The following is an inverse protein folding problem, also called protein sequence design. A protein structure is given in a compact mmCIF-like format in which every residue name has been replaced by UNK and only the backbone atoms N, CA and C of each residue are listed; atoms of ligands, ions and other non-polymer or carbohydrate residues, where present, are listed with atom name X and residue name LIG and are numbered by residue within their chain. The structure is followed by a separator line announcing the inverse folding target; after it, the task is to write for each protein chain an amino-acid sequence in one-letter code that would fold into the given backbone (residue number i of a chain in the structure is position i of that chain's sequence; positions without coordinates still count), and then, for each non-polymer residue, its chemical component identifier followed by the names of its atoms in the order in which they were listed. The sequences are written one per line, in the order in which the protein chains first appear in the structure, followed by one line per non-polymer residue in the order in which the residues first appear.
data_IF_036104327827
#
_entry.id   IF_036104327827
#
_cell.length_a   1.000
_cell.length_b   1.000
_cell.length_c   1.000
_cell.angle_alpha   90.00
_cell.angle_beta   90.00
_cell.angle_gamma   90.00
#
_symmetry.space_group_name_H-M   'P 1'
#
loop_
_entity.id
_entity.type
_entity.pdbx_description
1 polymer ?
#
# COMPACT_ATOMS: atom_id res chain seq x y z
N UNK A 1 0.68 22.54 -27.12
CA UNK A 1 -0.72 22.88 -26.71
C UNK A 1 -1.34 21.23 -26.08
N UNK A 2 -0.81 21.01 -25.58
CA UNK A 2 -0.76 19.68 -24.34
C UNK A 2 -0.83 20.01 -22.82
N UNK A 3 -1.87 20.42 -22.21
CA UNK A 3 -1.87 21.03 -20.59
C UNK A 3 -2.98 20.21 -20.40
N UNK A 4 -2.78 18.76 -20.26
CA UNK A 4 -4.64 18.22 -19.42
C UNK A 4 -4.08 17.03 -19.18
N UNK A 5 -3.80 16.16 -18.35
CA UNK A 5 -3.85 15.39 -18.13
C UNK A 5 -3.50 14.77 -16.15
N UNK A 6 -4.92 14.49 -15.60
CA UNK A 6 -5.26 14.98 -14.42
C UNK A 6 -5.12 13.69 -13.67
N UNK A 7 -5.42 12.80 -12.37
CA UNK A 7 -5.84 11.82 -11.98
C UNK A 7 -5.10 10.73 -11.74
N UNK A 8 -4.21 10.52 -10.97
CA UNK A 8 -3.94 9.60 -10.00
C UNK A 8 -2.89 9.07 -9.07
N UNK A 9 -2.83 8.56 -8.04
CA UNK A 9 -1.94 8.59 -6.64
C UNK A 9 -0.43 8.52 -7.62
N UNK A 10 0.67 9.09 -7.28
CA UNK A 10 1.85 9.49 -7.77
C UNK A 10 2.69 7.96 -7.92
N UNK A 11 2.11 6.93 -7.07
CA UNK A 11 3.18 5.64 -7.70
C UNK A 11 2.28 4.98 -8.39
N UNK A 12 0.91 4.90 -8.37
CA UNK A 12 -0.22 4.61 -9.25
C UNK A 12 0.59 5.05 -10.93
N UNK A 13 0.38 6.07 -10.70
CA UNK A 13 0.82 6.86 -11.80
C UNK A 13 1.79 6.75 -12.18
N UNK A 14 3.19 6.38 -11.53
CA UNK A 14 4.63 6.63 -12.26
C UNK A 14 4.48 4.91 -13.05
N UNK A 15 3.98 4.25 -11.76
CA UNK A 15 3.71 2.44 -12.99
C UNK A 15 3.26 2.65 -13.47
N UNK A 16 1.76 3.36 -13.82
CA UNK A 16 0.83 2.82 -15.14
C UNK A 16 1.59 4.20 -16.08
N UNK A 17 2.22 5.59 -16.05
CA UNK A 17 2.65 6.06 -16.64
C UNK A 17 3.85 5.73 -17.56
N UNK A 18 4.76 4.93 -16.57
CA UNK A 18 5.54 4.68 -17.25
C UNK A 18 5.20 2.76 -18.19
N UNK A 19 4.72 2.73 -17.67
CA UNK A 19 3.75 1.15 -18.45
C UNK A 19 2.96 1.72 -19.60
N UNK A 20 2.50 2.73 -20.09
CA UNK A 20 1.75 3.34 -21.05
C UNK A 20 2.85 4.44 -21.91
N UNK A 21 3.84 4.80 -21.56
CA UNK A 21 5.06 5.54 -22.74
C UNK A 21 5.80 3.87 -23.28
N UNK A 22 6.20 2.82 -22.21
CA UNK A 22 6.97 1.56 -22.91
C UNK A 22 5.98 1.18 -23.69
N UNK A 23 4.74 1.05 -23.24
CA UNK A 23 3.73 0.13 -24.30
C UNK A 23 3.68 0.97 -25.72
N UNK A 24 3.47 1.89 -25.95
CA UNK A 24 3.87 2.63 -27.36
C UNK A 24 5.31 2.48 -28.12
N UNK A 25 6.23 2.12 -26.92
CA UNK A 25 7.21 2.08 -27.87
C UNK A 25 7.87 0.05 -28.12
N UNK A 26 6.91 -0.28 -27.57
CA UNK A 26 7.18 -2.18 -27.51
C UNK A 26 6.14 -2.55 -28.88
N UNK A 27 5.12 -1.71 -29.08
CA UNK A 27 4.03 -1.57 -30.04
C UNK A 27 4.65 -0.78 -31.28
N UNK A 28 5.84 -0.94 -32.10
CA UNK A 28 6.58 -0.01 -33.24
C UNK A 28 5.28 0.30 -33.81
N UNK A 29 5.52 1.74 -34.55
CA UNK A 29 4.45 2.52 -34.98
C UNK A 29 4.13 2.09 -36.19
N UNK A 30 2.51 1.62 -36.11
CA UNK A 30 2.25 1.36 -37.76
C UNK A 30 0.67 1.17 -37.15
N UNK A 31 -0.27 1.90 -38.24
CA UNK A 31 -1.68 2.14 -38.24
C UNK A 31 -2.19 3.19 -37.16
N UNK A 32 -1.95 4.46 -37.77
CA UNK A 32 -3.20 5.70 -37.95
C UNK A 32 -3.91 5.23 -38.67
N UNK A 33 -5.26 4.30 -38.37
CA UNK A 33 -6.27 4.14 -38.74
C UNK A 33 -7.88 3.99 -37.66
N UNK A 34 -8.03 4.07 -37.18
CA UNK A 34 -8.91 3.68 -36.29
C UNK A 34 -9.89 4.58 -35.16
N UNK A 35 -8.94 5.77 -34.81
CA UNK A 35 -9.27 6.50 -33.72
C UNK A 35 -10.00 7.98 -34.36
N UNK A 36 -11.03 7.88 -35.23
CA UNK A 36 -11.68 8.98 -36.07
C UNK A 36 -12.78 9.62 -35.37
N UNK A 37 -13.70 8.47 -34.46
CA UNK A 37 -14.40 8.64 -33.66
C UNK A 37 -15.03 9.51 -32.39
N UNK A 38 -13.82 8.83 -31.49
CA UNK A 38 -13.88 9.67 -29.79
C UNK A 38 -13.83 11.51 -29.85
N UNK A 39 -13.16 12.14 -31.43
CA UNK A 39 -13.18 13.25 -31.08
C UNK A 39 -14.84 14.08 -30.32
N UNK A 40 -15.87 13.97 -31.34
CA UNK A 40 -16.93 14.33 -31.21
C UNK A 40 -17.78 15.12 -30.03
N UNK A 41 -17.68 14.24 -29.34
CA UNK A 41 -18.27 14.27 -27.60
C UNK A 41 -18.13 15.11 -26.91
N UNK A 42 -17.07 15.93 -26.96
CA UNK A 42 -16.59 16.85 -25.46
C UNK A 42 -16.39 18.34 -25.96
N UNK A 43 -17.50 19.19 -26.34
CA UNK A 43 -17.26 20.23 -26.54
C UNK A 43 -18.32 20.77 -26.54
N UNK A 44 -18.63 21.08 -24.71
CA UNK A 44 -19.31 22.07 -23.84
C UNK A 44 -18.66 22.12 -22.78
N UNK A 45 -18.19 22.97 -22.65
CA UNK A 45 -17.71 23.97 -21.21
C UNK A 45 -19.24 24.38 -20.64
N UNK A 46 -19.28 23.82 -19.11
CA UNK A 46 -20.33 24.71 -18.07
C UNK A 46 -19.47 26.24 -17.75
N UNK A 47 -20.05 27.36 -18.01
CA UNK A 47 -18.89 28.54 -17.21
C UNK A 47 -19.42 28.53 -15.84
N UNK A 48 -18.16 28.61 -15.06
CA UNK A 48 -18.08 28.91 -13.62
C UNK A 48 -18.93 29.82 -12.91
N UNK A 49 -20.21 28.85 -12.48
CA UNK A 49 -21.28 29.61 -11.49
C UNK A 49 -20.36 29.73 -10.20
N UNK A 50 -20.85 30.98 -9.29
CA UNK A 50 -20.52 31.10 -8.39
C UNK A 50 -21.34 30.20 -6.92
N UNK A 51 -20.61 29.47 -6.66
CA UNK A 51 -20.97 28.18 -6.04
C UNK A 51 -20.79 29.01 -4.33
N UNK A 52 -22.17 29.37 -3.79
CA UNK A 52 -22.55 29.79 -2.58
C UNK A 52 -22.07 28.98 -1.47
N UNK A 53 -21.87 29.16 -0.45
CA UNK A 53 -21.65 28.08 0.98
C UNK A 53 -22.33 27.29 1.36
N UNK A 54 -23.09 26.80 0.60
CA UNK A 54 -23.90 25.28 0.47
C UNK A 54 -23.10 24.36 0.13
N UNK A 55 -22.62 24.56 -1.01
CA UNK A 55 -22.21 23.40 -1.98
C UNK A 55 -20.44 22.65 -1.59
N UNK A 56 -20.34 22.96 -0.08
CA UNK A 56 -18.86 22.40 0.78
C UNK A 56 -19.89 21.14 1.32
N UNK A 57 -20.92 21.09 1.58
CA UNK A 57 -21.66 20.01 2.07
C UNK A 57 -21.59 19.07 0.88
N UNK A 58 -21.00 18.00 0.77
CA UNK A 58 -21.27 16.92 0.22
C UNK A 58 -20.70 16.62 -1.47
N UNK A 59 -18.79 16.80 -1.07
CA UNK A 59 -18.23 16.05 -2.31
C UNK A 59 -17.89 14.70 -1.79
N UNK A 60 -17.96 13.80 -3.13
CA UNK A 60 -18.69 12.55 -2.76
C UNK A 60 -16.83 12.14 -3.72
N UNK A 61 -15.66 11.56 -2.94
CA UNK A 61 -14.29 11.25 -2.61
C UNK A 61 -13.81 10.09 -3.36
N UNK A 62 -15.09 9.18 -3.85
CA UNK A 62 -14.88 8.03 -4.55
C UNK A 62 -14.35 8.31 -6.44
N UNK A 63 -15.05 9.09 -6.58
CA UNK A 63 -14.59 9.87 -8.08
C UNK A 63 -13.23 9.76 -8.27
N UNK A 64 -12.27 10.34 -7.36
CA UNK A 64 -11.15 10.40 -7.44
C UNK A 64 -10.41 9.20 -7.49
N UNK A 65 -10.56 7.97 -6.99
CA UNK A 65 -10.40 6.85 -6.66
C UNK A 65 -9.92 6.13 -8.16
N UNK A 66 -9.54 5.18 -8.67
CA UNK A 66 -9.49 4.70 -9.61
C UNK A 66 -10.32 3.30 -9.98
N UNK A 67 -10.91 3.45 -10.76
CA UNK A 67 -11.60 2.21 -11.34
C UNK A 67 -10.61 0.41 -11.23
N UNK A 68 -11.89 -0.19 -10.90
CA UNK A 68 -11.51 -1.20 -10.63
C UNK A 68 -10.98 -1.94 -12.29
N UNK A 69 -11.63 -1.17 -13.46
CA UNK A 69 -11.00 -1.96 -14.72
C UNK A 69 -9.50 -0.69 -14.83
N UNK A 70 -9.31 0.04 -14.61
CA UNK A 70 -8.26 0.88 -14.27
C UNK A 70 -6.67 -0.06 -13.96
N UNK A 71 -7.27 -0.66 -12.43
CA UNK A 71 -6.33 -1.80 -12.16
C UNK A 71 -6.21 -2.99 -12.97
N UNK A 72 -7.28 -2.78 -13.62
CA UNK A 72 -7.08 -4.41 -14.58
C UNK A 72 -5.94 -4.40 -15.34
N UNK A 73 -6.08 -2.76 -16.34
CA UNK A 73 -5.18 -2.37 -17.31
C UNK A 73 -3.63 -2.54 -17.04
N UNK A 74 -3.50 -1.97 -15.40
CA UNK A 74 -2.68 -1.85 -14.72
C UNK A 74 -1.97 -3.36 -14.62
N UNK A 75 -2.58 -4.57 -14.42
CA UNK A 75 -2.05 -5.64 -14.03
C UNK A 75 -1.96 -6.32 -15.58
N UNK A 76 -2.04 -5.91 -16.48
CA UNK A 76 -2.17 -6.18 -17.83
C UNK A 76 -0.96 -6.16 -17.92
N UNK A 77 -0.39 -5.06 -18.09
CA UNK A 77 1.14 -4.17 -18.32
C UNK A 77 1.77 -4.56 -17.33
N UNK A 78 1.38 -4.88 -15.82
CA UNK A 78 2.28 -5.91 -14.90
C UNK A 78 2.75 -7.13 -15.68
N UNK A 79 2.23 -8.06 -16.16
CA UNK A 79 2.32 -9.41 -16.58
C UNK A 79 3.25 -9.32 -18.02
N UNK A 80 2.68 -8.27 -18.72
CA UNK A 80 3.30 -8.45 -19.36
C UNK A 80 5.22 -7.26 -19.18
N UNK A 81 5.14 -6.87 -18.57
CA UNK A 81 6.38 -6.61 -18.01
C UNK A 81 7.54 -7.26 -17.42
N UNK A 82 6.76 -8.43 -16.41
CA UNK A 82 7.18 -9.21 -16.05
C UNK A 82 8.37 -10.57 -16.80
N UNK A 83 7.29 -10.85 -17.98
CA UNK A 83 7.57 -12.09 -18.85
C UNK A 83 8.48 -10.93 -19.94
N UNK A 84 8.58 -9.81 -20.09
CA UNK A 84 9.95 -8.98 -20.83
C UNK A 84 11.46 -8.96 -19.89
N UNK A 85 11.35 -8.99 -18.77
CA UNK A 85 12.28 -9.01 -18.42
C UNK A 85 12.69 -10.80 -17.75
N UNK A 86 11.81 -11.47 -18.18
CA UNK A 86 12.61 -13.00 -17.44
C UNK A 86 11.86 -13.53 -19.28
N UNK A 87 13.07 -13.65 -19.97
CA UNK A 87 12.99 -14.35 -21.15
C UNK A 87 13.07 -15.51 -21.19
N UNK A 88 13.57 -16.54 -19.74
CA UNK A 88 13.96 -17.49 -20.02
C UNK A 88 12.38 -18.28 -19.24
N UNK A 89 11.68 -17.83 -19.16
CA UNK A 89 10.45 -18.32 -18.74
C UNK A 89 9.07 -17.65 -19.73
N UNK A 90 8.18 -18.35 -20.02
CA UNK A 90 6.54 -18.27 -20.51
C UNK A 90 5.58 -17.67 -19.60
N UNK A 91 4.79 -17.34 -20.45
CA UNK A 91 3.63 -17.08 -19.47
C UNK A 91 2.71 -18.15 -19.12
N UNK A 92 2.62 -19.52 -19.84
CA UNK A 92 2.31 -20.47 -20.41
C UNK A 92 2.87 -21.85 -19.77
N UNK A 93 4.50 -21.50 -19.72
CA UNK A 93 5.43 -22.12 -18.28
C UNK A 93 5.30 -22.09 -17.12
N UNK A 94 4.65 -20.88 -16.77
CA UNK A 94 3.83 -20.67 -15.25
C UNK A 94 2.81 -21.15 -15.03
N UNK A 95 1.72 -21.12 -16.16
CA UNK A 95 0.59 -21.30 -15.84
C UNK A 95 0.70 -22.92 -15.81
N UNK A 96 1.37 -23.53 -16.50
CA UNK A 96 0.93 -25.13 -16.73
C UNK A 96 1.71 -25.59 -15.48
N UNK A 97 2.61 -24.82 -14.59
CA UNK A 97 3.82 -25.43 -13.65
C UNK A 97 2.86 -25.05 -12.30
N UNK A 98 1.95 -24.02 -11.94
CA UNK A 98 0.62 -23.54 -11.14
C UNK A 98 -0.23 -24.35 -11.12
N UNK A 99 -0.43 -25.14 -12.58
CA UNK A 99 -1.70 -26.05 -12.42
C UNK A 99 -1.33 -26.96 -11.95
N UNK A 100 0.26 -27.41 -12.05
CA UNK A 100 0.84 -28.95 -11.70
C UNK A 100 0.90 -28.64 -10.40
N UNK A 101 1.21 -27.51 -9.22
CA UNK A 101 1.27 -27.31 -8.09
C UNK A 101 -0.31 -27.29 -7.36
N UNK A 102 -1.23 -26.62 -7.57
CA UNK A 102 -2.64 -26.89 -7.27
C UNK A 102 -3.77 -27.45 -7.85
N UNK A 103 -3.04 -28.34 -8.79
CA UNK A 103 -4.17 -29.81 -8.99
C UNK A 103 -5.32 -29.18 -10.28
N UNK A 104 -5.18 -28.15 -10.43
CA UNK A 104 -6.42 -27.13 -10.90
C UNK A 104 -5.65 -26.11 -12.29
N UNK A 105 -7.03 -25.77 -13.32
CA UNK A 105 -6.42 -25.10 -14.02
C UNK A 105 -6.29 -23.37 -13.32
N UNK A 106 -5.33 -22.60 -13.83
CA UNK A 106 -5.48 -20.93 -13.20
C UNK A 106 -5.64 -20.11 -14.06
N UNK A 107 -5.86 -19.09 -13.33
CA UNK A 107 -5.96 -17.68 -14.18
C UNK A 107 -5.12 -17.06 -13.66
N UNK A 108 -4.47 -15.65 -13.92
CA UNK A 108 -3.89 -14.46 -13.26
C UNK A 108 -5.03 -14.03 -12.81
N UNK A 109 -4.54 -13.76 -11.30
CA UNK A 109 -4.85 -12.52 -10.12
C UNK A 109 -5.35 -10.82 -10.55
N UNK A 110 -6.20 -10.68 -10.59
CA UNK A 110 -6.97 -9.29 -10.56
C UNK A 110 -5.84 -8.26 -10.38
N UNK A 111 -5.32 -8.49 -9.53
CA UNK A 111 -4.11 -7.78 -8.62
C UNK A 111 -2.76 -8.28 -9.43
N UNK A 112 -1.89 -7.62 -10.05
CA UNK A 112 -0.56 -7.70 -10.01
C UNK A 112 0.54 -7.16 -9.37
N UNK A 113 1.86 -7.56 -9.09
CA UNK A 113 2.79 -6.92 -8.75
C UNK A 113 4.28 -6.77 -9.96
N UNK A 114 4.74 -5.60 -9.04
CA UNK A 114 5.77 -5.07 -10.13
C UNK A 114 6.71 -6.15 -10.22
N UNK A 115 7.34 -6.72 -9.48
CA UNK A 115 8.05 -7.86 -9.32
C UNK A 115 7.55 -9.04 -9.11
N UNK A 116 6.52 -9.33 -9.57
CA UNK A 116 5.88 -11.04 -9.26
C UNK A 116 5.26 -11.13 -10.80
N UNK A 117 4.88 -12.15 -10.76
CA UNK A 117 3.49 -12.81 -11.66
C UNK A 117 2.90 -13.35 -10.39
N UNK A 118 1.25 -13.54 -10.95
CA UNK A 118 0.35 -14.53 -9.47
C UNK A 118 -0.30 -14.81 -10.04
N UNK A 119 -1.03 -16.30 -9.91
CA UNK A 119 -2.15 -16.70 -10.54
C UNK A 119 -2.90 -17.59 -9.31
N UNK A 120 -4.39 -17.70 -9.67
CA UNK A 120 -5.08 -18.64 -8.71
C UNK A 120 -5.20 -19.77 -9.18
N UNK A 121 -5.69 -20.47 -8.40
CA UNK A 121 -6.47 -22.30 -8.62
C UNK A 121 -7.95 -21.94 -8.88
N UNK A 122 -8.21 -21.95 -10.30
CA UNK A 122 -9.85 -22.06 -10.50
C UNK A 122 -10.57 -23.25 -9.69
N UNK A 123 -10.07 -23.08 -8.46
CA UNK A 123 -10.58 -24.46 -7.29
C UNK A 123 -12.00 -24.22 -6.13
N UNK A 124 -13.45 -24.61 -6.32
CA UNK A 124 -14.37 -24.63 -5.41
C UNK A 124 -14.26 -24.71 -4.05
N UNK A 125 -12.31 -25.76 -3.65
CA UNK A 125 -12.50 -25.91 -2.56
C UNK A 125 -11.07 -25.59 -2.17
N UNK A 126 -10.88 -24.51 -1.41
CA UNK A 126 -9.59 -24.22 -0.75
C UNK A 126 -8.63 -23.53 -2.11
N UNK A 127 -9.35 -22.72 -2.71
CA UNK A 127 -8.20 -22.11 -3.72
C UNK A 127 -6.98 -21.85 -2.86
N UNK A 128 -5.95 -22.00 -4.64
CA UNK A 128 -4.43 -21.50 -3.58
C UNK A 128 -3.90 -20.84 -4.76
N UNK A 129 -2.91 -19.82 -4.31
CA UNK A 129 -2.50 -18.83 -5.26
C UNK A 129 -0.73 -19.07 -5.54
N UNK A 130 -0.28 -18.94 -6.67
CA UNK A 130 0.77 -19.36 -7.00
C UNK A 130 1.41 -18.26 -7.62
N UNK A 131 2.61 -17.67 -6.85
CA UNK A 131 3.34 -16.47 -7.04
C UNK A 131 5.25 -16.87 -7.52
N UNK A 132 5.12 -16.39 -8.89
CA UNK A 132 6.46 -16.50 -9.74
C UNK A 132 7.52 -15.02 -9.50
N UNK A 133 8.35 -15.11 -8.42
CA UNK A 133 8.87 -13.75 -7.93
C UNK A 133 10.18 -13.75 -8.59
N UNK A 134 11.10 -12.07 -8.84
CA UNK A 134 12.25 -11.83 -9.47
C UNK A 134 12.94 -12.17 -8.29
N UNK A 135 12.47 -12.06 -6.95
CA UNK A 135 13.31 -12.15 -5.47
C UNK A 135 12.65 -13.44 -5.12
N UNK A 136 13.64 -13.91 -3.83
CA UNK A 136 13.44 -15.18 -2.87
C UNK A 136 12.39 -13.97 -2.13
N UNK A 137 11.66 -14.65 -0.86
CA UNK A 137 10.90 -14.49 -0.04
C UNK A 137 11.98 -15.24 1.27
N UNK A 138 11.66 -14.66 2.36
CA UNK A 138 12.18 -14.85 3.73
C UNK A 138 10.88 -15.26 4.34
N UNK A 139 10.99 -16.74 4.08
CA UNK A 139 9.82 -17.93 4.66
C UNK A 139 9.79 -17.56 6.24
N UNK A 140 10.95 -17.67 6.35
CA UNK A 140 10.93 -17.54 8.25
C UNK A 140 10.07 -16.30 8.77
N UNK A 141 10.34 -15.01 7.80
CA UNK A 141 9.59 -13.95 8.44
C UNK A 141 8.43 -14.01 7.96
N UNK A 142 7.33 -15.12 6.95
CA UNK A 142 5.95 -14.69 6.97
C UNK A 142 5.73 -15.26 7.78
N UNK A 143 6.48 -16.76 8.05
CA UNK A 143 5.92 -17.75 9.53
C UNK A 143 5.59 -16.82 10.68
N UNK A 144 6.70 -15.92 10.81
CA UNK A 144 6.58 -15.00 12.22
C UNK A 144 5.54 -13.92 11.71
N UNK A 145 5.08 -13.52 10.31
CA UNK A 145 3.84 -12.47 10.50
C UNK A 145 2.47 -13.30 10.36
N UNK A 146 2.87 -14.33 10.13
CA UNK A 146 1.48 -15.94 10.67
C UNK A 146 1.37 -15.47 11.88
N UNK A 147 2.08 -15.98 12.79
CA UNK A 147 2.05 -16.19 14.16
C UNK A 147 2.00 -14.43 15.34
N UNK A 148 2.62 -13.31 14.45
CA UNK A 148 2.12 -11.94 15.22
C UNK A 148 0.54 -11.22 14.60
N UNK A 149 0.12 -11.84 13.46
CA UNK A 149 -1.30 -11.05 12.79
C UNK A 149 -2.53 -12.56 12.43
N UNK A 150 -1.61 -13.82 12.90
CA UNK A 150 -2.95 -14.44 12.90
C UNK A 150 -3.48 -15.11 12.12
N UNK A 151 -4.78 -14.29 11.34
CA UNK A 151 -6.03 -14.91 10.25
C UNK A 151 -6.03 -13.68 9.45
N UNK A 152 -5.09 -12.75 9.64
CA UNK A 152 -5.03 -11.28 8.62
C UNK A 152 -3.41 -12.11 7.62
N UNK A 153 -3.00 -13.24 7.73
CA UNK A 153 -1.54 -13.24 6.95
C UNK A 153 -1.81 -14.82 6.35
N UNK A 154 -1.82 -14.46 4.95
CA UNK A 154 -2.04 -16.11 4.34
C UNK A 154 -1.25 -17.25 4.39
N UNK A 155 -1.51 -18.36 4.34
CA UNK A 155 0.15 -19.58 4.46
C UNK A 155 0.97 -19.19 3.57
N UNK A 156 2.24 -19.22 3.16
CA UNK A 156 3.24 -19.26 2.28
C UNK A 156 4.34 -20.27 2.41
N UNK A 157 4.45 -21.56 1.09
CA UNK A 157 5.42 -22.31 0.91
C UNK A 157 6.26 -22.19 0.07
N UNK A 158 7.76 -22.30 0.01
CA UNK A 158 8.43 -22.33 -1.18
C UNK A 158 8.39 -23.61 -1.94
N UNK A 159 8.23 -23.52 -3.13
CA UNK A 159 8.24 -24.65 -4.33
C UNK A 159 9.74 -24.98 -5.45
N UNK A 160 10.34 -24.12 -4.66
CA UNK A 160 11.89 -24.29 -5.69
C UNK A 160 11.94 -22.75 -6.47
N UNK A 161 12.48 -22.64 -7.87
CA UNK A 161 12.35 -22.36 -9.20
C UNK A 161 11.87 -22.96 -9.99
N UNK A 162 11.93 -22.16 -10.99
CA UNK A 162 10.88 -22.33 -12.51
C UNK A 162 11.77 -21.31 -13.24
N UNK A 163 12.76 -21.77 -13.68
CA UNK A 163 13.99 -20.96 -14.57
C UNK A 163 14.43 -20.51 -13.92
N UNK A 164 14.68 -18.68 -13.86
CA UNK A 164 15.08 -17.87 -13.17
C UNK A 164 14.20 -16.90 -12.44
N UNK A 165 13.33 -17.58 -11.81
CA UNK A 165 12.23 -17.16 -11.03
C UNK A 165 11.64 -17.86 -9.79
N UNK A 166 11.54 -17.38 -8.82
CA UNK A 166 11.25 -18.15 -7.46
C UNK A 166 9.78 -18.29 -7.30
N UNK A 167 9.36 -19.91 -7.12
CA UNK A 167 7.99 -19.90 -6.65
C UNK A 167 7.48 -20.07 -5.60
N UNK A 168 6.13 -19.99 -5.36
CA UNK A 168 5.75 -19.70 -3.84
C UNK A 168 3.83 -20.08 -4.34
N UNK A 169 3.81 -20.97 -2.99
CA UNK A 169 1.83 -21.36 -3.37
C UNK A 169 2.06 -20.72 -2.02
N UNK A 170 0.78 -20.20 -1.78
CA UNK A 170 -0.47 -19.36 -0.97
C UNK A 170 -1.38 -19.65 -0.72
N UNK A 171 -2.04 -19.62 0.16
CA UNK A 171 -3.47 -19.79 0.74
C UNK A 171 -4.12 -18.07 -0.61
N UNK A 172 -5.26 -19.05 -1.01
CA UNK A 172 -5.84 -17.64 -1.56
C UNK A 172 -6.78 -16.60 -0.24
N UNK A 173 -6.34 -15.01 -0.87
CA UNK A 173 -6.87 -14.53 0.26
C UNK A 173 -8.10 -13.87 -0.74
N UNK A 174 -9.44 -14.82 -0.06
CA UNK A 174 -10.85 -14.04 -0.42
C UNK A 174 -11.53 -12.73 -0.38
N UNK A 175 -12.25 -11.94 -1.31
CA UNK A 175 -12.59 -10.71 -1.45
C UNK A 175 -11.42 -9.94 -2.72
N UNK A 176 -11.36 -8.67 -2.94
CA UNK A 176 -10.58 -8.47 -3.55
C UNK A 176 -9.93 -7.22 -2.67
N UNK A 177 -8.47 -6.85 -3.52
CA UNK A 177 -7.79 -5.89 -3.23
C UNK A 177 -8.11 -4.50 -2.92
N UNK A 178 -8.17 -3.95 -1.71
CA UNK A 178 -8.28 -2.73 -1.60
C UNK A 178 -7.91 -1.27 -2.65
N UNK A 179 -6.99 -1.52 -3.28
CA UNK A 179 -6.82 -0.95 -4.45
C UNK A 179 -8.01 -0.95 -5.92
N UNK A 180 -8.72 -2.16 -5.94
CA UNK A 180 -9.85 -2.06 -6.98
C UNK A 180 -11.09 -1.58 -6.03
N UNK A 181 -11.35 -2.35 -4.71
CA UNK A 181 -13.02 -1.55 -3.89
C UNK A 181 -12.56 -0.32 -3.42
N UNK A 182 -11.49 0.24 -3.43
CA UNK A 182 -11.83 1.63 -2.88
C UNK A 182 -12.49 2.99 -3.36
N UNK A 183 -13.02 2.94 -4.34
CA UNK A 183 -13.83 3.76 -5.62
C UNK A 183 -15.38 3.26 -4.58
N UNK A 184 -15.83 2.02 -4.48
CA UNK A 184 -16.76 1.70 -4.01
C UNK A 184 -17.18 2.00 -2.44
N UNK A 185 -15.60 1.77 -1.47
CA UNK A 185 -15.58 1.34 0.29
C UNK A 185 -15.67 3.09 0.21
N UNK A 186 -15.26 4.09 -0.70
CA UNK A 186 -15.41 5.34 -0.15
C UNK A 186 -16.65 6.08 -0.86
N UNK A 187 -17.35 5.29 -1.64
CA UNK A 187 -18.53 5.34 -1.92
C UNK A 187 -19.80 6.53 -0.88
N UNK A 188 -20.55 7.19 -1.58
CA UNK A 188 -21.70 7.56 0.20
C UNK A 188 -22.64 6.45 -0.05
N UNK A 189 -22.84 5.88 1.64
CA UNK A 189 -23.84 4.98 1.56
C UNK A 189 -23.19 3.80 2.53
N UNK A 190 -21.89 3.93 1.63
CA UNK A 190 -21.29 2.98 2.55
C UNK A 190 -19.93 3.00 3.40
N UNK A 191 -20.41 4.10 4.42
CA UNK A 191 -19.94 4.43 5.80
C UNK A 191 -19.59 2.96 6.90
N UNK A 192 -20.69 2.82 6.40
CA UNK A 192 -20.60 1.58 7.32
C UNK A 192 -19.56 0.27 7.14
N UNK A 193 -19.17 0.11 5.86
CA UNK A 193 -18.21 -0.88 5.44
C UNK A 193 -16.85 -0.41 5.50
N UNK A 194 -16.92 0.92 5.11
CA UNK A 194 -15.25 1.32 4.93
C UNK A 194 -14.90 1.73 7.24
N UNK A 195 -15.77 1.92 7.90
CA UNK A 195 -15.91 2.26 9.41
C UNK A 195 -15.59 -0.12 9.56
N UNK A 196 -16.48 -0.43 8.76
CA UNK A 196 -15.79 -1.92 9.09
C UNK A 196 -14.15 -2.29 8.98
N UNK A 197 -13.81 -2.06 7.54
CA UNK A 197 -12.66 -1.88 7.40
C UNK A 197 -11.58 -1.05 8.51
N UNK A 198 -11.53 0.10 8.46
CA UNK A 198 -10.72 0.43 9.80
C UNK A 198 -10.97 0.29 11.24
N UNK A 199 -11.86 -0.34 11.69
CA UNK A 199 -12.08 -1.38 12.46
C UNK A 199 -11.41 -2.83 12.57
N UNK A 200 -11.17 -3.62 11.34
CA UNK A 200 -10.23 -4.80 11.54
C UNK A 200 -9.00 -4.52 11.25
N UNK A 201 -8.65 -2.69 10.55
CA UNK A 201 -7.31 -2.74 10.83
C UNK A 201 -6.63 -2.24 12.21
N UNK A 202 -7.67 -1.82 12.41
CA UNK A 202 -7.00 -1.38 13.83
C UNK A 202 -6.60 -3.20 14.87
N UNK A 203 -7.92 -3.65 14.27
CA UNK A 203 -7.56 -5.32 14.84
C UNK A 203 -6.35 -6.12 14.18
N UNK A 204 -5.83 -5.63 12.83
CA UNK A 204 -4.31 -5.65 12.35
C UNK A 204 -3.33 -5.56 13.39
N UNK A 205 -3.39 -4.31 13.75
CA UNK A 205 -2.08 -3.25 14.29
C UNK A 205 -2.11 -3.51 15.80
N UNK A 206 -3.19 -4.35 16.56
CA UNK A 206 -3.77 -4.48 18.02
C UNK A 206 -3.29 -6.02 17.71
N UNK A 207 -3.14 -6.91 17.10
CA UNK A 207 -2.41 -8.10 17.12
C UNK A 207 -1.02 -7.65 17.30
N UNK A 208 -0.22 -7.22 16.10
CA UNK A 208 1.41 -6.70 16.25
C UNK A 208 1.80 -6.49 17.72
N UNK A 209 0.86 -5.28 18.49
CA UNK A 209 0.97 -5.08 19.73
C UNK A 209 0.75 -6.13 21.01
N UNK A 210 0.05 -7.00 20.86
CA UNK A 210 0.18 -8.09 21.51
C UNK A 210 1.00 -9.49 21.66
N UNK A 211 0.79 -9.79 20.40
CA UNK A 211 1.44 -11.45 20.10
C UNK A 211 2.98 -10.56 19.79
N UNK A 212 3.88 -10.12 20.56
CA UNK A 212 5.00 -9.86 20.55
C UNK A 212 5.84 -11.25 20.75
N UNK A 213 5.97 -11.45 19.46
CA UNK A 213 7.06 -12.18 19.13
C UNK A 213 8.48 -11.49 19.93
N UNK A 214 9.23 -12.90 21.08
CA UNK A 214 10.42 -12.66 21.24
C UNK A 214 11.54 -13.07 20.09
N UNK A 215 11.31 -11.46 19.22
CA UNK A 215 12.38 -12.15 18.09
C UNK A 215 13.98 -11.88 18.94
N UNK A 216 14.60 -12.58 18.37
CA UNK A 216 16.37 -12.50 18.90
C UNK A 216 17.12 -11.77 18.01
N UNK A 217 16.64 -10.64 18.30
CA UNK A 217 17.28 -9.40 17.78
C UNK A 217 18.85 -9.41 17.73
N UNK A 218 19.72 -8.98 17.47
CA UNK A 218 21.21 -8.95 17.51
C UNK A 218 21.77 -7.76 18.79
N UNK A 219 22.30 -7.89 19.90
CA UNK A 219 22.53 -6.62 20.55
C UNK A 219 22.47 -5.48 20.32
N UNK A 220 23.13 -4.62 19.17
CA UNK A 220 23.17 -3.12 18.78
C UNK A 220 22.36 -3.64 17.24
N UNK A 221 21.50 -4.44 17.39
CA UNK A 221 20.34 -3.94 16.43
C UNK A 221 19.50 -2.73 16.28
N UNK A 222 19.01 -2.86 17.78
CA UNK A 222 18.45 -1.06 18.30
C UNK A 222 18.89 0.43 18.26
N UNK A 223 20.02 -0.10 18.58
CA UNK A 223 21.11 1.16 18.11
C UNK A 223 21.08 1.50 17.02
N UNK A 224 21.91 0.62 16.34
CA UNK A 224 21.89 1.13 14.51
C UNK A 224 20.67 1.19 13.80
N UNK A 225 19.34 0.40 14.47
CA UNK A 225 18.43 0.89 13.83
C UNK A 225 17.88 2.31 14.10
N UNK A 226 18.18 3.32 15.49
CA UNK A 226 17.87 4.30 16.28
C UNK A 226 18.83 5.16 15.67
N UNK A 227 19.96 4.58 15.26
CA UNK A 227 21.01 5.53 13.88
C UNK A 227 20.99 5.91 13.15
N UNK A 228 20.31 4.79 12.36
CA UNK A 228 19.49 4.61 10.52
C UNK A 228 18.35 5.71 10.94
N UNK A 229 17.44 5.78 11.78
CA UNK A 229 16.11 6.72 11.56
C UNK A 229 16.67 7.94 12.51
N UNK A 230 17.44 8.15 13.09
CA UNK A 230 18.44 9.76 13.42
C UNK A 230 19.00 10.35 12.03
N UNK A 231 19.41 9.50 10.61
CA UNK A 231 20.04 9.80 9.52
C UNK A 231 19.11 10.15 8.47
N UNK A 232 17.95 9.45 8.36
CA UNK A 232 16.38 9.36 7.74
C UNK A 232 15.72 11.36 8.02
N UNK A 233 15.94 11.55 9.45
CA UNK A 233 15.36 12.54 10.07
C UNK A 233 16.20 13.49 9.51
N UNK A 234 17.37 13.74 9.38
CA UNK A 234 18.78 14.74 9.15
C UNK A 234 18.58 14.76 7.59
N UNK A 235 18.19 13.60 7.16
CA UNK A 235 18.27 14.16 5.46
C UNK A 235 16.79 14.73 5.17
N UNK A 236 15.90 14.36 5.55
CA UNK A 236 14.76 14.91 5.37
C UNK A 236 14.45 16.61 5.72
N UNK A 237 15.30 16.88 6.79
CA UNK A 237 15.58 18.24 7.46
C UNK A 237 16.05 19.00 6.63
N UNK A 238 17.05 18.34 5.95
CA UNK A 238 18.11 19.23 4.69
C UNK A 238 17.42 19.21 3.61
N UNK A 239 16.75 18.38 3.46
CA UNK A 239 15.83 18.51 2.16
C UNK A 239 14.36 18.70 1.73
N UNK A 240 13.81 18.83 2.66
CA UNK A 240 12.04 18.99 2.90
C UNK A 240 12.01 20.68 2.77
N UNK A 241 11.08 21.40 2.76
CA UNK A 241 10.87 23.11 2.88
C UNK A 241 10.57 23.13 4.17
N UNK A 242 10.89 24.63 4.62
CA UNK A 242 11.01 25.12 5.91
C UNK A 242 9.40 24.59 6.87
N UNK A 243 8.43 24.74 5.83
CA UNK A 243 6.70 24.30 6.84
C UNK A 243 6.79 22.89 7.12
N UNK A 244 8.17 22.04 7.04
CA UNK A 244 7.51 20.81 7.64
C UNK A 244 8.84 20.24 9.07
N UNK A 245 9.59 21.67 9.16
CA UNK A 245 10.97 21.60 10.29
C UNK A 245 10.01 21.68 11.59
N UNK A 246 8.85 22.20 12.53
CA UNK A 246 8.57 21.80 13.42
C UNK A 246 8.07 20.62 13.61
N UNK A 247 7.54 19.45 12.76
CA UNK A 247 6.84 18.36 12.71
C UNK A 247 8.33 17.62 13.16
N UNK A 248 9.51 17.72 11.87
CA UNK A 248 10.35 17.29 12.08
C UNK A 248 11.02 17.03 13.12
N UNK A 249 10.88 18.37 13.84
CA UNK A 249 11.64 18.34 15.41
C UNK A 249 10.93 17.37 16.66
N UNK A 250 9.48 17.69 16.35
CA UNK A 250 8.48 16.70 17.40
C UNK A 250 9.09 15.16 16.85
N UNK A 251 8.96 14.92 15.82
CA UNK A 251 9.29 13.49 15.71
C UNK A 251 10.93 13.23 16.37
N UNK A 252 11.81 14.46 15.57
CA UNK A 252 13.64 13.75 16.55
C UNK A 252 13.34 13.94 17.92
N UNK A 253 12.73 14.73 18.54
CA UNK A 253 12.83 14.84 20.18
C UNK A 253 12.31 13.39 20.55
N UNK A 254 11.11 13.07 19.93
CA UNK A 254 10.13 12.11 20.52
C UNK A 254 10.36 10.58 20.22
N UNK A 255 12.06 10.52 18.90
CA UNK A 255 12.65 9.58 18.26
C UNK A 255 13.33 7.97 19.35
N UNK A 256 14.04 8.72 20.85
CA UNK A 256 13.97 7.86 21.92
C UNK A 256 13.35 6.58 22.24
N UNK A 257 11.93 7.49 22.13
CA UNK A 257 10.90 7.13 22.66
C UNK A 257 10.28 5.49 22.24
N UNK A 258 10.96 5.33 21.09
CA UNK A 258 10.54 4.32 20.17
C UNK A 258 11.60 3.31 20.31
N UNK A 259 12.44 3.50 20.94
CA UNK A 259 14.08 2.93 21.52
C UNK A 259 14.66 2.45 22.74
N UNK A 260 13.28 2.71 24.00
CA UNK A 260 13.12 2.71 25.14
C UNK A 260 13.04 0.83 25.56
N UNK A 261 13.72 0.54 26.12
CA UNK A 261 13.87 -0.84 26.58
C UNK A 261 12.06 -2.03 26.74
N UNK A 262 11.53 -1.37 26.94
CA UNK A 262 9.94 -1.58 27.24
C UNK A 262 9.28 -1.21 26.30
N UNK A 263 9.52 -0.61 24.97
CA UNK A 263 8.45 -0.23 24.31
C UNK A 263 8.79 -1.30 22.93
N UNK A 264 7.89 -2.22 22.26
CA UNK A 264 7.33 -2.88 21.39
C UNK A 264 8.33 -3.04 20.26
N UNK A 265 9.47 -3.72 19.86
CA UNK A 265 9.81 -4.00 18.69
C UNK A 265 8.54 -5.05 18.14
N UNK A 266 8.25 -4.70 16.71
CA UNK A 266 7.07 -5.76 16.35
C UNK A 266 7.72 -5.86 14.49
N UNK A 267 7.26 -6.89 14.41
CA UNK A 267 7.24 -7.54 12.83
C UNK A 267 6.33 -6.56 11.91
N UNK A 268 6.71 -5.37 11.61
CA UNK A 268 5.97 -4.43 10.30
C UNK A 268 6.41 -4.82 9.13
N UNK A 269 4.96 -4.63 8.20
CA UNK A 269 4.23 -4.86 7.48
C UNK A 269 5.84 -4.09 6.05
N UNK A 270 5.96 -2.69 6.18
CA UNK A 270 6.99 -2.12 5.87
C UNK A 270 6.27 -1.63 4.37
N UNK A 271 5.61 -1.96 3.67
CA UNK A 271 4.89 -1.70 2.85
C UNK A 271 3.17 -1.93 2.41
N UNK A 272 2.93 -1.44 3.41
CA UNK A 272 1.26 -1.67 3.43
C UNK A 272 0.52 -0.43 2.84
N UNK A 273 0.53 -0.95 1.74
CA UNK A 273 -0.20 0.11 0.62
C UNK A 273 -1.76 -0.58 0.20
N UNK A 274 -2.15 0.22 -0.52
CA UNK A 274 -3.89 -0.23 -0.56
C UNK A 274 -4.05 -1.79 -1.97
N UNK A 275 -3.54 -2.27 -2.34
CA UNK A 275 -2.86 -3.00 -3.37
C UNK A 275 -2.32 -4.79 -2.46
N UNK A 276 -2.46 -4.21 -1.49
CA UNK A 276 -1.46 -5.76 0.05
C UNK A 276 -3.07 -5.72 0.63
N UNK A 277 -3.92 -5.18 0.78
CA UNK A 277 -5.02 -5.53 1.46
C UNK A 277 -6.12 -5.84 0.90
N UNK A 278 -6.86 -7.08 1.25
CA UNK A 278 -7.79 -7.74 0.45
C UNK A 278 -9.08 -7.53 1.55
N UNK A 279 -9.85 -7.30 1.16
CA UNK A 279 -11.24 -6.60 1.49
C UNK A 279 -12.53 -7.64 1.13
N UNK A 280 -13.53 -7.83 2.34
CA UNK A 280 -14.96 -8.21 1.46
C UNK A 280 -15.43 -7.30 0.60
N UNK A 281 -15.71 -6.69 -0.52
CA UNK A 281 -16.65 -5.93 -1.12
C UNK A 281 -18.06 -5.59 -0.27
N UNK A 282 -18.64 -6.68 0.08
CA UNK A 282 -19.99 -6.72 0.63
C UNK A 282 -20.20 -5.94 2.18
N UNK A 283 -19.05 -6.28 2.64
CA UNK A 283 -18.76 -6.25 4.59
C UNK A 283 -18.47 -5.13 4.33
N UNK A 284 -17.20 -4.72 4.11
CA UNK A 284 -15.95 -4.11 3.96
C UNK A 284 -14.77 -4.52 5.10
N UNK A 285 -15.49 -5.58 5.42
CA UNK A 285 -14.08 -6.68 6.46
C UNK A 285 -12.74 -6.76 5.67
N UNK A 286 -11.44 -6.83 6.29
CA UNK A 286 -10.61 -7.37 6.01
C UNK A 286 -10.34 -8.94 5.66
N UNK A 287 -9.97 -9.21 4.79
CA UNK A 287 -9.74 -10.73 4.56
C UNK A 287 -8.57 -10.94 4.63
N UNK A 288 -7.88 -10.43 4.63
CA UNK A 288 -6.46 -10.61 4.74
C UNK A 288 -5.03 -9.58 3.96
N UNK A 289 -3.65 -9.33 4.07
CA UNK A 289 -2.79 -8.42 3.84
C UNK A 289 -2.00 -9.47 3.69
N UNK A 290 -0.96 -8.87 2.03
CA UNK A 290 -0.74 -10.17 1.32
C UNK A 290 0.89 -9.07 1.06
N UNK A 291 1.71 -9.55 0.43
CA UNK A 291 3.03 -9.37 0.21
C UNK A 291 3.90 -8.64 1.29
N UNK A 292 4.38 -9.42 1.92
CA UNK A 292 5.32 -9.52 3.52
C UNK A 292 6.94 -9.49 3.08
N UNK A 293 6.95 -9.30 2.01
CA UNK A 293 8.25 -9.19 0.84
C UNK A 293 9.53 -8.42 1.90
N UNK A 294 8.75 -6.53 1.93
CA UNK A 294 9.80 -5.94 2.84
C UNK A 294 9.55 -5.60 4.12
N UNK A 295 9.22 -7.06 5.16
CA UNK A 295 8.21 -6.84 6.29
C UNK A 295 9.71 -7.11 7.36
N UNK A 296 9.78 -6.02 8.16
CA UNK A 296 11.00 -5.93 9.34
C UNK A 296 10.54 -5.51 10.63
N UNK A 297 11.55 -6.06 11.39
CA UNK A 297 10.96 -5.75 12.52
C UNK A 297 11.54 -4.23 13.03
N UNK A 298 10.80 -3.98 13.69
CA UNK A 298 11.10 -2.56 13.94
C UNK A 298 10.10 -1.91 14.81
N UNK A 299 10.39 -0.91 15.42
CA UNK A 299 9.10 -0.14 16.49
C UNK A 299 7.96 -0.02 16.28
N UNK A 300 6.95 -0.52 17.00
CA UNK A 300 5.87 -0.30 16.76
C UNK A 300 4.97 0.80 16.69
N UNK A 301 4.42 1.11 15.24
CA UNK A 301 3.67 2.29 15.12
C UNK A 301 4.33 3.10 13.52
N UNK A 302 5.39 2.85 12.86
CA UNK A 302 5.87 2.76 12.31
C UNK A 302 5.48 2.26 10.74
N UNK A 303 4.32 1.57 10.74
CA UNK A 303 3.73 1.47 9.54
C UNK A 303 2.29 2.01 9.71
N UNK A 304 1.91 2.78 10.50
CA UNK A 304 0.31 2.96 10.97
C UNK A 304 -0.23 4.12 10.24
N UNK A 305 0.83 4.63 9.56
CA UNK A 305 0.70 5.65 8.09
C UNK A 305 -0.35 5.08 7.28
N UNK A 306 -0.35 3.26 7.13
CA UNK A 306 -1.32 3.09 6.21
C UNK A 306 -2.56 3.06 6.35
N UNK A 307 -3.14 3.53 7.78
CA UNK A 307 -4.19 4.06 7.57
C UNK A 307 -5.13 5.05 7.03
N UNK A 308 -3.84 6.14 6.73
CA UNK A 308 -4.49 7.48 6.27
C UNK A 308 -4.73 7.13 4.76
N UNK A 309 -3.65 5.82 4.10
CA UNK A 309 -4.86 5.86 2.69
C UNK A 309 -5.80 4.80 2.37
N UNK A 310 -6.43 4.11 3.41
CA UNK A 310 -7.71 3.73 3.91
C UNK A 310 -8.72 4.81 3.64
N UNK A 311 -8.43 6.19 4.53
CA UNK A 311 -8.93 6.92 4.66
C UNK A 311 -9.50 8.28 3.86
N UNK A 312 -8.88 8.15 2.64
CA UNK A 312 -8.63 9.33 1.50
C UNK A 312 -8.35 8.35 0.19
N UNK A 313 -8.01 9.39 -1.05
CA UNK A 313 -7.74 9.42 -1.81
C UNK A 313 -6.62 10.56 -2.42
N UNK A 314 -5.52 10.13 -3.21
CA UNK A 314 -4.22 10.81 -3.79
C UNK A 314 -4.96 11.09 -5.22
N UNK A 315 -4.58 12.75 -5.33
CA UNK A 315 -4.61 13.35 -6.47
C UNK A 315 -3.24 14.17 -6.61
N UNK A 316 -3.03 13.79 -7.86
CA UNK A 316 -1.75 14.91 -8.18
C UNK A 316 -1.51 16.08 -7.77
N UNK A 317 -2.53 16.69 -7.34
CA UNK A 317 -2.51 18.01 -6.62
C UNK A 317 -3.03 17.95 -5.12
N UNK A 318 -3.89 16.77 -4.49
CA UNK A 318 -4.49 17.00 -3.16
C UNK A 318 -4.25 15.76 -2.47
N UNK A 319 -4.31 15.48 -1.38
CA UNK A 319 -5.07 14.36 -0.67
C UNK A 319 -6.68 14.68 -0.49
N UNK A 320 -7.63 13.69 -0.85
CA UNK A 320 -8.53 14.12 -0.55
C UNK A 320 -9.43 13.32 0.95
N UNK A 321 -9.54 13.44 1.87
CA UNK A 321 -10.27 12.77 3.06
C UNK A 321 -11.33 12.44 2.52
N UNK A 322 -11.81 11.17 3.21
CA UNK A 322 -13.32 10.90 3.43
C UNK A 322 -13.99 11.85 4.10
N UNK A 323 -15.50 12.14 4.15
CA UNK A 323 -15.78 12.99 5.20
C UNK A 323 -15.75 12.78 6.44
N UNK A 324 -15.94 11.77 6.90
CA UNK A 324 -15.66 11.28 8.23
C UNK A 324 -14.56 10.52 8.56
N UNK A 325 -13.72 10.70 7.83
CA UNK A 325 -12.04 10.09 8.61
C UNK A 325 -12.08 10.84 9.77
N UNK A 326 -12.27 11.82 10.44
CA UNK A 326 -12.22 12.31 12.01
C UNK A 326 -12.80 11.19 12.32
N UNK A 327 -14.36 10.98 12.22
CA UNK A 327 -15.08 9.93 13.04
C UNK A 327 -14.39 8.20 12.76
N UNK A 328 -13.95 7.85 12.02
CA UNK A 328 -12.82 6.61 11.52
C UNK A 328 -11.89 6.85 12.09
N UNK A 329 -11.24 7.85 12.17
CA UNK A 329 -10.02 7.95 12.89
C UNK A 329 -10.25 7.64 14.26
N UNK A 330 -11.43 8.24 15.11
CA UNK A 330 -11.67 7.88 16.26
C UNK A 330 -12.24 6.22 16.53
N UNK A 331 -12.86 5.63 15.49
CA UNK A 331 -12.86 4.68 15.99
C UNK A 331 -12.06 3.40 16.10
N UNK A 332 -11.12 3.63 15.05
CA UNK A 332 -9.86 3.07 14.55
C UNK A 332 -8.79 3.05 16.31
N UNK A 333 -9.27 3.88 16.96
CA UNK A 333 -8.37 4.32 17.94
C UNK A 333 -9.18 3.63 19.64
N UNK A 334 -10.11 3.84 18.80
CA UNK A 334 -11.41 3.18 20.23
C UNK A 334 -11.07 1.37 19.86
N UNK A 335 -11.59 1.11 19.15
CA UNK A 335 -11.12 -0.46 18.78
C UNK A 335 -9.66 -1.14 18.88
N UNK A 336 -8.73 -0.27 18.91
CA UNK A 336 -7.63 -0.57 19.24
C UNK A 336 -7.57 -0.81 20.34
N UNK A 337 -7.49 0.39 21.27
CA UNK A 337 -7.41 0.50 22.84
C UNK A 337 -8.37 -0.44 23.31
N UNK A 338 -9.29 -0.49 22.98
CA UNK A 338 -10.45 -1.77 23.81
C UNK A 338 -9.87 -3.37 23.65
N UNK A 339 -9.18 -3.26 22.52
CA UNK A 339 -8.19 -4.61 22.51
C UNK A 339 -7.26 -4.78 23.02
N UNK A 340 -6.12 -3.52 23.13
CA UNK A 340 -4.59 -4.15 23.59
C UNK A 340 -5.07 -3.85 25.21
N UNK A 341 -6.36 -2.85 25.32
CA UNK A 341 -6.37 -2.14 27.06
C UNK A 341 -5.44 -0.86 26.75
N UNK A 342 -5.16 -0.73 28.43
CA UNK A 342 -5.08 0.53 28.92
C UNK A 342 -3.41 0.97 28.50
N UNK A 343 -3.24 1.69 27.76
CA UNK A 343 -1.19 2.26 27.67
C UNK A 343 -1.16 3.43 28.36
N UNK A 344 -0.21 3.56 29.05
CA UNK A 344 0.60 4.75 29.71
C UNK A 344 0.45 5.83 28.81
N UNK A 345 0.79 7.38 28.88
CA UNK A 345 0.82 8.33 28.05
C UNK A 345 2.01 8.26 27.42
N UNK A 346 2.92 7.89 28.04
CA UNK A 346 4.45 7.48 27.00
C UNK A 346 4.63 6.66 26.01
N UNK A 347 3.51 5.70 26.00
CA UNK A 347 3.40 4.82 24.94
C UNK A 347 2.65 5.42 23.58
N UNK A 348 1.67 5.95 24.33
CA UNK A 348 0.58 6.58 23.48
C UNK A 348 1.67 7.65 22.77
N UNK A 349 1.98 8.34 23.15
CA UNK A 349 3.03 9.10 22.85
C UNK A 349 4.01 8.44 21.50
N UNK A 350 4.81 7.44 22.17
CA UNK A 350 5.40 6.67 21.18
C UNK A 350 4.97 6.13 20.11
N UNK A 351 3.75 5.74 20.36
CA UNK A 351 2.89 5.21 18.95
C UNK A 351 2.38 6.28 18.44
N UNK A 352 2.48 7.92 18.67
CA UNK A 352 2.48 8.76 17.61
C UNK A 352 3.29 9.28 16.87
N UNK A 353 4.71 9.24 17.75
CA UNK A 353 6.02 9.52 17.19
C UNK A 353 6.09 8.45 16.46
N UNK A 354 5.72 6.90 16.35
CA UNK A 354 6.01 6.02 15.40
C UNK A 354 5.49 6.08 13.69
N UNK A 355 4.40 6.79 14.81
CA UNK A 355 2.96 6.84 13.08
C UNK A 355 3.38 8.08 12.07
N UNK A 356 3.94 9.32 12.67
CA UNK A 356 4.65 10.14 12.01
C UNK A 356 6.03 9.76 11.82
N UNK A 357 6.67 9.41 12.12
CA UNK A 357 8.44 9.30 11.24
C UNK A 357 8.00 8.29 10.17
N UNK A 358 6.85 7.06 10.91
CA UNK A 358 6.33 6.30 9.74
C UNK A 358 6.05 7.16 8.74
N UNK A 359 5.59 8.11 8.32
CA UNK A 359 4.77 9.28 7.49
C UNK A 359 6.06 9.60 6.73
N UNK A 360 6.53 10.44 7.65
CA UNK A 360 7.82 10.88 7.04
C UNK A 360 9.08 9.76 6.20
N UNK A 361 9.18 8.60 6.54
CA UNK A 361 10.10 8.03 6.03
C UNK A 361 9.52 7.45 4.47
N UNK A 362 8.21 7.31 4.26
CA UNK A 362 7.16 6.59 3.53
C UNK A 362 7.05 8.15 2.38
N UNK A 363 7.16 9.16 2.48
CA UNK A 363 6.45 10.04 1.80
C UNK A 363 7.36 11.16 1.59
N UNK A 364 8.31 11.26 2.59
CA UNK A 364 9.17 12.61 2.63
C UNK A 364 11.03 11.98 1.37
N UNK A 365 10.16 10.72 0.57
CA UNK A 365 11.31 10.38 0.00
C UNK A 365 10.86 9.77 -1.50
N UNK A 366 11.83 10.51 -2.36
CA UNK A 366 11.18 9.53 -3.97
C UNK A 366 11.07 8.06 -3.86
N UNK A 367 11.69 7.34 -3.48
CA UNK A 367 11.73 5.54 -2.37
C UNK A 367 11.93 5.36 -1.27
N UNK A 368 12.02 4.61 -1.01
CA UNK A 368 12.05 4.04 0.52
C UNK A 368 13.71 4.33 0.60
N UNK A 369 14.05 5.37 2.00
CA UNK A 369 15.46 5.53 1.84
C UNK A 369 16.78 4.91 2.34
N UNK A 370 16.13 3.37 2.67
CA UNK A 370 16.81 2.17 2.38
C UNK A 370 17.76 1.50 0.82
N UNK A 371 16.66 2.32 0.18
CA UNK A 371 17.19 2.33 -1.38
C UNK A 371 18.12 2.96 -1.79
N UNK A 372 19.11 2.51 -3.09
CA UNK A 372 20.27 3.53 -3.39
C UNK A 372 19.71 4.80 -3.91
N UNK A 373 20.40 5.66 -3.82
CA UNK A 373 20.18 7.17 -4.29
C UNK A 373 18.78 7.53 -3.95
N UNK A 374 18.16 7.41 -2.81
CA UNK A 374 16.98 7.85 -2.07
C UNK A 374 17.34 9.25 -1.87
N UNK A 375 16.29 10.15 -2.59
CA UNK A 375 16.53 11.64 -2.18
C UNK A 375 15.31 11.93 -1.22
N UNK A 376 14.88 12.91 -0.50
CA UNK A 376 14.06 14.05 0.05
C UNK A 376 13.33 14.17 -1.41
N UNK A 377 12.08 14.48 -1.56
CA UNK A 377 10.69 14.77 -2.44
C UNK A 377 11.08 16.09 -2.76
N UNK A 378 11.11 16.61 -3.81
CA UNK A 378 10.60 18.22 -4.37
C UNK A 378 9.47 18.68 -4.18
N UNK A 379 9.35 19.99 -4.26
CA UNK A 379 8.35 20.83 -3.47
C UNK A 379 6.55 20.54 -4.10
N UNK A 380 6.76 19.85 -5.76
CA UNK A 380 5.61 19.28 -6.55
C UNK A 380 5.19 17.84 -5.58
N UNK A 381 6.26 17.41 -4.94
CA UNK A 381 5.53 15.49 -4.45
C UNK A 381 4.94 15.95 -2.74
N UNK A 382 4.71 16.51 -2.59
CA UNK A 382 4.40 17.15 -1.19
C UNK A 382 3.79 16.66 -0.44
N UNK A 383 2.15 16.63 -1.52
CA UNK A 383 0.56 16.28 -1.32
C UNK A 383 0.79 15.33 -0.20
N UNK A 384 0.92 14.42 0.27
CA UNK A 384 1.18 13.08 1.17
C UNK A 384 1.36 14.08 2.44
N UNK A 385 2.95 14.60 2.40
CA UNK A 385 2.95 15.21 3.50
C UNK A 385 2.36 16.40 4.01
N UNK A 386 2.18 17.14 3.46
CA UNK A 386 1.17 18.20 3.74
C UNK A 386 -0.08 18.00 4.38
N UNK A 387 -0.33 16.89 3.55
CA UNK A 387 -1.96 16.24 4.11
C UNK A 387 -1.91 15.87 5.66
N UNK A 388 -1.11 14.82 6.03
CA UNK A 388 -0.99 14.06 7.14
C UNK A 388 0.29 14.44 8.08
N UNK A 389 0.77 15.81 7.72
CA UNK A 389 1.68 16.51 8.84
C UNK A 389 1.78 18.07 9.19
N UNK A 390 0.76 18.44 8.48
CA UNK A 390 0.61 20.09 8.27
C UNK A 390 -1.02 20.34 8.67
N UNK A 391 -1.92 19.73 8.51
CA UNK A 391 -3.09 19.82 9.00
C UNK A 391 -3.73 18.97 9.97
#
# INVERSE_FOLDING_TARGET
MLRDKRIWSLRTLSAIEQGFRRHRELIGSRNEQGCGAFKASFTSRPQPQDFGHSDLLLMDISLYAARAEDIDVLSTYQIASFFHRHKSITKDACNSAAANITGSPVSPTLVQGETSYTVAADADQRPKVVQFRNSALNIEIIHQARQTYREFVPNCECRGMLGDVYVYEMDFVPGVAFSRARRHLLARGLEQRLLRTVQDFARFFASAWINRVELKQPPDAARELFAHYSQILDQLSQGLPERFQPKLDEVRKGLPLLFRSDYPMVLNHDDLLEMNIHVDNVTGGITGIVDWADAKIAPFGTSLGGLETVLGVQTSSCWHFHPDHNLLRTHFWETFYEIIGYLPDSDRRAIEVGRLFGLFRTHGFDRRPEKENASPVEEGDLVCLEAFCLR
#
